data_IF_699722479451
#
_entry.id   IF_699722479451
#
_cell.length_a   1.000
_cell.length_b   1.000
_cell.length_c   1.000
_cell.angle_alpha   90.00
_cell.angle_beta   90.00
_cell.angle_gamma   90.00
#
_symmetry.space_group_name_H-M   'P 1'
#
loop_
_entity.id
_entity.type
_entity.pdbx_description
1 polymer ?
#
# COMPACT_ATOMS: atom_id res chain seq x y z
N UNK A 1 14.96 13.56 16.16
CA UNK A 1 14.38 13.45 15.98
C UNK A 1 13.87 12.74 15.86
N UNK A 2 13.29 13.04 15.64
CA UNK A 2 12.03 12.45 15.69
C UNK A 2 11.08 12.98 15.18
N UNK A 3 11.34 13.90 14.78
CA UNK A 3 11.25 14.37 13.41
C UNK A 3 10.73 13.77 12.19
N UNK A 4 11.06 13.13 12.84
CA UNK A 4 11.03 12.16 11.86
C UNK A 4 9.71 11.27 11.09
N UNK A 5 9.09 11.57 12.09
CA UNK A 5 7.69 11.21 11.50
C UNK A 5 6.89 11.67 10.43
N UNK A 6 6.72 12.95 10.89
CA UNK A 6 6.08 14.12 9.46
C UNK A 6 6.83 13.90 8.69
N UNK A 7 8.34 13.74 8.67
CA UNK A 7 9.30 13.43 7.38
C UNK A 7 8.91 12.57 6.60
N UNK A 8 8.57 11.05 7.04
CA UNK A 8 8.30 9.90 6.80
C UNK A 8 6.94 10.08 6.23
N UNK A 9 6.32 10.46 6.39
CA UNK A 9 5.23 10.55 5.77
C UNK A 9 4.70 11.17 5.04
N UNK A 10 5.29 12.31 4.43
CA UNK A 10 5.65 12.99 3.35
C UNK A 10 6.18 11.94 2.07
N UNK A 11 6.94 10.85 2.43
CA UNK A 11 7.10 10.22 1.60
C UNK A 11 6.58 8.85 1.29
N UNK A 12 5.79 8.40 1.78
CA UNK A 12 4.79 7.35 2.01
C UNK A 12 3.45 7.31 1.29
N UNK A 13 3.62 6.21 0.59
CA UNK A 13 2.25 6.32 -0.25
C UNK A 13 1.44 4.70 0.06
N UNK A 14 0.17 4.86 -0.44
CA UNK A 14 -0.46 3.64 -0.02
C UNK A 14 -1.24 3.06 -1.32
N UNK A 15 -1.17 1.72 -1.57
CA UNK A 15 -1.58 1.26 -2.87
C UNK A 15 -3.17 0.53 -2.12
N UNK A 16 -4.17 0.70 -2.33
CA UNK A 16 -5.60 0.97 -1.87
C UNK A 16 -5.73 -0.60 -2.88
N UNK A 17 -6.12 -1.69 -2.02
CA UNK A 17 -6.60 -2.94 -2.41
C UNK A 17 -8.34 -3.41 -2.32
N UNK A 18 -8.83 -2.67 -1.32
CA UNK A 18 -9.60 -2.72 -0.98
C UNK A 18 -10.06 -3.60 0.36
N UNK A 19 -9.66 -5.20 0.04
CA UNK A 19 -9.69 -5.82 1.08
C UNK A 19 -8.28 -6.48 1.61
N UNK A 20 -8.56 -6.73 3.03
CA UNK A 20 -7.21 -7.51 3.67
C UNK A 20 -6.75 -8.46 2.50
N UNK A 21 -7.21 -9.68 2.26
CA UNK A 21 -6.67 -10.06 1.57
C UNK A 21 -6.07 -10.03 0.56
N UNK A 22 -6.40 -9.16 -0.41
CA UNK A 22 -5.48 -8.36 -1.23
C UNK A 22 -4.61 -7.84 -1.14
N UNK A 23 -4.51 -7.10 0.16
CA UNK A 23 -3.53 -6.43 0.97
C UNK A 23 -2.21 -7.35 1.37
N UNK A 24 -2.55 -8.54 1.76
CA UNK A 24 -1.87 -9.61 2.50
C UNK A 24 -0.63 -9.88 0.90
N UNK A 25 -1.73 -10.17 0.00
CA UNK A 25 -1.69 -10.85 -1.53
C UNK A 25 -0.21 -9.95 -1.65
N UNK A 26 -0.28 -8.63 -1.90
CA UNK A 26 0.26 -7.27 -2.39
C UNK A 26 1.15 -7.22 -1.35
N UNK A 27 0.92 -7.37 -0.38
CA UNK A 27 2.37 -7.54 0.60
C UNK A 27 3.66 -7.95 0.38
N UNK A 28 2.97 -9.06 0.24
CA UNK A 28 3.53 -11.19 0.02
C UNK A 28 4.56 -10.79 -1.60
N UNK A 29 3.99 -10.13 -2.58
CA UNK A 29 4.21 -10.45 -4.12
C UNK A 29 5.45 -9.53 -4.03
N UNK A 30 5.22 -8.03 -3.23
CA UNK A 30 6.49 -7.14 -3.06
C UNK A 30 6.98 -7.32 -2.28
N UNK A 31 7.44 -8.30 -0.84
CA UNK A 31 8.02 -8.65 -0.62
C UNK A 31 9.36 -9.91 -1.19
N UNK A 32 8.34 -10.52 -2.26
CA UNK A 32 9.63 -11.49 -2.86
C UNK A 32 10.12 -10.53 -3.79
N UNK A 33 9.63 -9.39 -4.15
CA UNK A 33 10.52 -8.77 -4.71
C UNK A 33 11.49 -7.89 -4.07
N UNK A 34 11.82 -7.78 -2.50
CA UNK A 34 12.67 -7.21 -2.30
C UNK A 34 11.90 -5.52 -1.73
N UNK A 35 10.87 -5.30 -1.77
CA UNK A 35 10.22 -4.31 -2.25
C UNK A 35 10.00 -4.04 -0.57
N UNK A 36 9.58 -2.97 0.31
CA UNK A 36 9.13 -3.10 1.58
C UNK A 36 7.88 -2.45 1.62
N UNK A 37 7.13 -2.87 2.45
CA UNK A 37 5.51 -2.72 2.26
C UNK A 37 5.33 -3.28 3.31
N UNK A 38 4.15 -2.81 3.90
CA UNK A 38 2.97 -3.03 5.11
C UNK A 38 1.52 -2.85 4.53
N UNK A 39 0.94 -4.09 4.83
CA UNK A 39 -0.20 -3.85 5.27
C UNK A 39 -1.06 -3.17 5.99
N UNK A 40 -1.89 -2.24 5.77
CA UNK A 40 -2.42 -1.30 6.61
C UNK A 40 -4.14 -1.41 6.17
N UNK A 41 -5.37 -0.69 7.28
CA UNK A 41 -6.34 -0.24 7.21
C UNK A 41 -6.25 1.15 6.65
N UNK A 42 -7.24 1.44 5.88
CA UNK A 42 -7.03 2.88 5.36
C UNK A 42 -8.50 2.99 5.71
N UNK A 43 -8.61 3.83 6.37
CA UNK A 43 -10.13 4.20 6.64
C UNK A 43 -10.42 5.15 6.52
N UNK A 44 -11.10 4.97 5.33
CA UNK A 44 -11.30 6.34 4.64
C UNK A 44 -12.87 6.56 4.38
N UNK A 45 -13.36 5.14 4.47
CA UNK A 45 -14.78 4.95 4.22
C UNK A 45 -16.16 5.53 4.70
N UNK A 46 -16.50 5.18 4.49
CA UNK A 46 -17.86 5.63 5.09
C UNK A 46 -19.09 4.40 5.78
N UNK A 47 -19.55 4.35 6.31
CA UNK A 47 -19.93 3.13 7.19
C UNK A 47 -20.63 1.86 6.17
N UNK A 48 -20.70 2.26 5.03
CA UNK A 48 -21.21 1.40 4.64
C UNK A 48 -20.27 0.61 3.49
N UNK A 49 -19.34 1.08 3.62
CA UNK A 49 -17.84 0.32 2.85
C UNK A 49 -17.35 -0.45 4.07
N UNK A 50 -17.18 -0.53 4.68
CA UNK A 50 -16.37 -1.08 6.18
C UNK A 50 -15.13 -0.39 6.18
N UNK A 51 -14.59 -1.71 6.01
CA UNK A 51 -13.13 -1.09 6.31
C UNK A 51 -12.06 -1.14 4.85
N UNK A 52 -11.17 -0.41 4.37
CA UNK A 52 -10.95 -0.62 3.47
C UNK A 52 -9.34 -1.23 3.77
N UNK A 53 -8.70 -1.85 2.97
CA UNK A 53 -7.42 -2.14 3.24
C UNK A 53 -6.31 -1.83 2.00
N UNK A 54 -5.01 -1.83 1.99
CA UNK A 54 -4.02 -1.03 1.14
C UNK A 54 -2.47 -1.68 2.01
N UNK A 55 -1.61 -1.53 0.68
CA UNK A 55 -0.37 -1.40 1.59
C UNK A 55 0.35 -0.32 1.16
N UNK A 56 1.15 -0.26 2.36
CA UNK A 56 2.34 1.06 2.48
C UNK A 56 3.27 0.79 2.35
N UNK A 57 4.23 2.04 1.31
CA UNK A 57 5.29 1.53 1.05
C UNK A 57 6.01 2.92 0.37
N UNK A 58 7.26 3.30 0.19
CA UNK A 58 8.02 3.86 0.20
C UNK A 58 7.73 4.87 -1.58
N UNK A 59 7.08 5.87 -1.25
CA UNK A 59 6.75 6.50 -2.50
C UNK A 59 8.11 6.67 -3.56
N UNK A 60 9.34 6.33 -3.90
CA UNK A 60 10.10 6.18 -4.23
C UNK A 60 10.16 5.28 -5.03
N UNK A 61 9.59 3.81 -4.27
CA UNK A 61 8.90 2.92 -5.03
C UNK A 61 8.27 2.74 -5.71
N UNK A 62 7.24 3.74 -5.90
CA UNK A 62 5.88 3.61 -6.75
C UNK A 62 6.32 2.51 -8.23
N UNK A 63 7.06 3.13 -9.03
CA UNK A 63 7.12 2.29 -10.22
C UNK A 63 7.17 0.89 -9.93
N UNK A 64 8.33 0.68 -9.63
CA UNK A 64 8.72 -1.11 -9.29
C UNK A 64 7.61 -1.61 -8.10
N UNK A 65 6.60 -0.52 -7.77
CA UNK A 65 5.65 -1.35 -6.80
C UNK A 65 4.50 -1.80 -7.67
N UNK A 66 3.89 -0.25 -9.12
CA UNK A 66 2.64 -0.67 -9.97
C UNK A 66 3.20 -1.63 -10.36
N UNK A 67 4.42 -2.54 -10.66
CA UNK A 67 4.82 -3.08 -11.99
C UNK A 67 5.02 -4.37 -11.13
N UNK A 68 5.42 -4.82 -9.86
CA UNK A 68 5.09 -5.83 -9.35
C UNK A 68 3.58 -6.31 -9.05
N UNK A 69 2.57 -5.28 -8.58
CA UNK A 69 1.31 -5.88 -8.16
C UNK A 69 0.55 -6.15 -9.74
N UNK A 70 1.11 -5.55 -10.89
CA UNK A 70 0.69 -5.88 -12.06
C UNK A 70 0.56 -7.14 -12.43
N UNK A 71 2.08 -7.15 -11.94
CA UNK A 71 2.62 -8.86 -13.01
C UNK A 71 1.75 -9.70 -11.73
N UNK A 72 1.53 -9.44 -10.61
CA UNK A 72 0.68 -10.49 -9.64
C UNK A 72 -0.21 -10.76 -9.88
N UNK A 73 -1.04 -9.96 -10.69
CA UNK A 73 -2.63 -9.84 -10.68
C UNK A 73 -3.05 -9.54 -9.91
N UNK A 74 -2.95 -8.05 -8.75
CA UNK A 74 -3.72 -7.52 -8.16
C UNK A 74 -3.83 -6.65 -8.69
N UNK A 75 -5.18 -6.45 -8.39
CA UNK A 75 -6.03 -5.05 -8.52
C UNK A 75 -5.39 -3.74 -7.89
N UNK A 76 -5.34 -2.62 -8.07
CA UNK A 76 -5.08 -1.53 -7.13
C UNK A 76 -6.18 -0.61 -7.06
N UNK A 77 -7.14 -0.61 -6.26
CA UNK A 77 -7.84 0.87 -6.70
C UNK A 77 -7.62 2.28 -6.98
N UNK A 78 -6.36 2.49 -5.92
CA UNK A 78 -6.38 3.70 -6.46
C UNK A 78 -4.78 4.13 -4.99
N UNK A 79 -4.09 4.89 -5.84
CA UNK A 79 -2.19 5.14 -5.26
C UNK A 79 -2.88 6.12 -4.60
N UNK A 80 -2.68 6.49 -3.14
CA UNK A 80 -2.58 7.68 -2.28
C UNK A 80 -1.41 7.88 -1.75
N UNK A 81 -1.09 9.54 -1.64
CA UNK A 81 0.18 10.02 -1.10
C UNK A 81 -0.04 10.06 0.18
#
# INVERSE_FOLDING_TARGET
MKYDRSYRSATVCTAVTGSMTMALKAQRALSKNALRASAVKVSKGTADTGCIYGVEFECALLGNVKNVLQTAGIEVKEYLR
#
